data_IF_055469834610
#
_entry.id   IF_055469834610
#
_cell.length_a   1.000
_cell.length_b   1.000
_cell.length_c   1.000
_cell.angle_alpha   90.00
_cell.angle_beta   90.00
_cell.angle_gamma   90.00
#
_symmetry.space_group_name_H-M   'P 1'
#
loop_
_entity.id
_entity.type
_entity.pdbx_description
1 polymer ?
#
# COMPACT_ATOMS: atom_id res chain seq x y z
N UNK A 1 8.27 3.91 18.50
CA UNK A 1 7.36 4.31 19.36
C UNK A 1 6.95 4.69 17.78
N UNK A 2 6.94 6.26 18.14
CA UNK A 2 6.90 7.79 16.96
C UNK A 2 6.79 7.60 15.57
N UNK A 3 8.05 6.78 14.62
CA UNK A 3 8.11 6.86 13.95
C UNK A 3 7.18 6.68 12.78
N UNK A 4 5.83 5.66 13.34
CA UNK A 4 5.05 5.05 12.15
C UNK A 4 4.21 6.37 11.92
N UNK A 5 3.94 6.92 13.03
CA UNK A 5 2.97 8.21 12.62
C UNK A 5 3.89 9.26 11.84
N UNK A 6 4.90 9.48 12.03
CA UNK A 6 5.58 10.18 11.47
C UNK A 6 5.73 10.12 9.55
N UNK A 7 5.93 9.19 9.68
CA UNK A 7 5.99 8.51 8.25
C UNK A 7 4.45 8.83 7.73
N UNK A 8 3.38 8.27 8.35
CA UNK A 8 2.31 8.63 8.20
C UNK A 8 1.61 10.27 7.72
N UNK A 9 2.50 10.96 8.82
CA UNK A 9 1.63 12.30 8.40
C UNK A 9 2.81 13.33 6.91
N UNK A 10 3.77 12.39 7.36
CA UNK A 10 5.06 12.77 5.89
C UNK A 10 4.37 12.57 4.78
N UNK A 11 4.10 11.34 4.80
CA UNK A 11 2.83 10.53 3.17
C UNK A 11 1.85 11.20 3.57
N UNK A 12 0.80 11.45 4.23
CA UNK A 12 -0.35 12.77 4.16
C UNK A 12 -0.04 14.14 3.55
N UNK A 13 1.12 14.82 4.17
CA UNK A 13 1.38 15.93 3.48
C UNK A 13 2.12 15.66 1.47
N UNK A 14 2.73 15.16 1.54
CA UNK A 14 3.21 14.76 -0.13
C UNK A 14 1.74 14.11 -0.86
N UNK A 15 1.00 13.38 -0.10
CA UNK A 15 -0.33 12.91 -0.67
C UNK A 15 -0.89 13.97 -1.17
N UNK A 16 -1.26 14.82 0.29
CA UNK A 16 -2.07 16.00 -0.19
C UNK A 16 -1.42 16.69 -1.30
N UNK A 17 -0.16 17.48 -1.58
CA UNK A 17 0.43 18.45 -2.52
C UNK A 17 -0.09 17.09 -3.85
N UNK A 18 0.56 16.20 -3.64
CA UNK A 18 0.72 15.29 -5.06
C UNK A 18 -0.45 15.01 -5.84
N UNK A 19 -2.04 14.79 -5.19
CA UNK A 19 -2.83 14.26 -4.89
C UNK A 19 -3.88 15.63 -5.79
N UNK A 20 -3.72 17.13 -5.32
CA UNK A 20 -4.45 17.70 -5.70
C UNK A 20 -4.04 18.33 -7.16
N UNK A 21 -2.71 17.87 -7.53
CA UNK A 21 -2.46 17.91 -8.80
C UNK A 21 -3.01 16.44 -10.03
N UNK A 22 -2.65 15.89 -9.39
CA UNK A 22 -3.04 14.45 -9.62
C UNK A 22 -4.80 14.08 -9.83
N UNK A 23 -5.56 14.19 -9.05
CA UNK A 23 -6.64 13.91 -9.43
C UNK A 23 -7.22 15.11 -9.56
N UNK A 24 -7.14 16.00 -10.35
CA UNK A 24 -7.86 17.01 -11.57
C UNK A 24 -8.29 16.19 -12.61
N UNK A 25 -7.69 15.45 -13.29
CA UNK A 25 -8.68 14.10 -14.03
C UNK A 25 -8.72 12.65 -13.55
N UNK A 26 -9.29 11.94 -14.50
CA UNK A 26 -9.73 11.00 -13.88
C UNK A 26 -9.29 9.66 -15.14
N UNK A 27 -9.29 8.45 -14.60
CA UNK A 27 -8.80 7.30 -15.19
C UNK A 27 -7.20 7.11 -15.71
N UNK A 28 -7.19 7.12 -16.90
CA UNK A 28 -5.79 6.88 -17.62
C UNK A 28 -4.77 8.11 -17.27
N UNK A 29 -5.52 9.35 -17.22
CA UNK A 29 -4.67 10.62 -17.32
C UNK A 29 -3.34 10.35 -15.79
N UNK A 30 -4.54 10.61 -14.70
CA UNK A 30 -4.16 10.14 -13.39
C UNK A 30 -3.00 9.19 -13.30
N UNK A 31 -3.72 8.21 -14.00
CA UNK A 31 -2.67 6.93 -13.67
C UNK A 31 -0.97 7.44 -14.24
N UNK A 32 -1.07 7.88 -15.19
CA UNK A 32 -0.16 8.66 -16.21
C UNK A 32 0.48 9.38 -15.80
N UNK A 33 -0.23 10.63 -14.70
CA UNK A 33 0.51 11.80 -13.62
C UNK A 33 0.98 11.19 -12.54
N UNK A 34 0.28 10.12 -11.94
CA UNK A 34 1.30 9.51 -10.44
C UNK A 34 2.03 8.35 -10.66
N UNK A 35 1.97 8.03 -12.41
CA UNK A 35 3.70 7.24 -12.57
C UNK A 35 4.74 8.12 -13.04
N UNK A 36 4.42 9.15 -13.57
CA UNK A 36 5.06 10.55 -13.53
C UNK A 36 6.20 10.72 -12.35
N UNK A 37 5.37 11.00 -11.08
CA UNK A 37 5.51 11.49 -9.59
C UNK A 37 6.13 9.99 -9.40
N UNK A 38 6.05 8.94 -9.29
CA UNK A 38 6.92 7.94 -9.00
C UNK A 38 8.26 7.53 -9.42
N UNK A 39 8.54 8.17 -11.00
CA UNK A 39 9.52 7.98 -12.02
C UNK A 39 10.24 9.43 -10.97
N UNK A 40 9.44 10.38 -10.91
CA UNK A 40 10.44 11.35 -10.34
C UNK A 40 11.25 10.98 -9.22
N UNK A 41 10.38 11.21 -8.15
CA UNK A 41 10.91 10.51 -7.00
C UNK A 41 11.55 9.77 -6.99
N UNK A 42 11.62 8.09 -7.81
CA UNK A 42 12.49 7.24 -8.08
C UNK A 42 14.45 8.22 -8.20
N UNK A 43 13.98 9.21 -9.79
CA UNK A 43 15.37 9.49 -10.05
C UNK A 43 15.99 10.54 -8.93
N UNK A 44 15.09 11.29 -8.36
CA UNK A 44 15.80 12.28 -7.23
C UNK A 44 16.21 11.51 -6.15
N UNK A 45 15.85 10.25 -5.72
CA UNK A 45 16.80 9.43 -4.81
C UNK A 45 17.79 8.96 -5.50
N UNK A 46 18.04 8.75 -6.70
CA UNK A 46 19.26 8.49 -7.58
C UNK A 46 20.57 9.35 -7.33
N UNK A 47 19.75 10.87 -8.21
CA UNK A 47 20.52 12.16 -8.65
C UNK A 47 20.75 13.13 -6.94
N UNK A 48 19.97 12.67 -6.16
CA UNK A 48 20.16 13.92 -4.88
C UNK A 48 20.95 12.86 -3.92
N UNK A 49 22.54 12.29 -4.34
CA UNK A 49 23.10 11.79 -3.14
C UNK A 49 23.66 12.44 -1.89
N UNK A 50 23.63 13.61 -1.48
CA UNK A 50 23.66 14.62 -0.74
C UNK A 50 22.52 14.41 0.27
N UNK A 51 21.13 13.83 0.15
CA UNK A 51 20.16 13.45 0.91
C UNK A 51 19.88 12.04 0.73
N UNK A 52 19.39 11.39 -0.31
CA UNK A 52 19.32 9.65 -0.24
C UNK A 52 20.37 8.61 -0.20
N UNK A 53 21.48 9.04 0.14
CA UNK A 53 22.93 8.62 -0.35
C UNK A 53 23.00 7.93 -1.89
N UNK A 54 22.40 8.27 -2.75
CA UNK A 54 22.23 7.56 -4.10
C UNK A 54 22.10 5.92 -4.23
N UNK A 55 22.86 5.00 -4.77
CA UNK A 55 22.69 3.75 -4.74
C UNK A 55 22.73 3.05 -3.72
N UNK A 56 23.65 3.71 -2.90
CA UNK A 56 24.12 2.98 -1.67
C UNK A 56 23.10 2.93 -0.24
N UNK A 57 21.86 3.83 -1.05
CA UNK A 57 20.63 4.02 0.02
C UNK A 57 21.06 4.82 1.51
N UNK A 58 20.02 4.97 2.11
CA UNK A 58 19.76 4.96 3.94
C UNK A 58 20.04 3.80 4.98
N UNK A 59 21.38 3.49 5.61
CA UNK A 59 21.24 2.32 6.72
C UNK A 59 20.32 3.64 7.89
N UNK A 60 19.17 2.67 8.07
CA UNK A 60 18.90 3.07 9.83
C UNK A 60 19.04 1.88 10.70
N UNK A 61 19.51 2.37 11.74
CA UNK A 61 19.96 1.82 12.98
C UNK A 61 18.58 2.10 13.76
N UNK A 62 17.91 0.99 14.12
CA UNK A 62 17.11 1.08 15.12
C UNK A 62 17.23 0.97 16.48
N UNK A 63 18.78 0.95 16.94
CA UNK A 63 18.89 0.82 18.04
C UNK A 63 19.60 2.92 18.23
N UNK A 64 19.14 3.39 17.13
CA UNK A 64 19.91 4.77 16.93
C UNK A 64 18.67 5.94 17.25
N UNK A 65 18.28 5.96 18.00
CA UNK A 65 17.13 7.31 18.51
C UNK A 65 15.98 7.48 19.66
N UNK A 66 15.76 8.30 20.05
CA UNK A 66 15.05 8.38 21.44
C UNK A 66 14.43 7.32 21.50
N UNK A 67 14.30 6.74 22.78
CA UNK A 67 13.47 5.38 23.26
C UNK A 67 12.29 5.81 23.77
N UNK A 68 11.38 6.06 22.83
CA UNK A 68 10.02 6.26 23.67
C UNK A 68 9.27 5.34 24.30
N UNK A 69 8.84 5.45 25.46
CA UNK A 69 8.09 4.63 26.44
C UNK A 69 9.42 3.38 26.76
N UNK A 70 10.97 4.03 26.86
CA UNK A 70 12.39 3.18 27.65
C UNK A 70 11.84 1.54 27.61
N UNK A 71 11.93 0.99 26.10
CA UNK A 71 11.44 0.09 25.36
C UNK A 71 12.78 -0.28 24.65
N UNK A 72 14.16 -0.88 24.65
CA UNK A 72 14.81 -0.90 23.95
C UNK A 72 14.61 -1.81 22.65
N UNK A 73 14.82 -1.28 21.40
CA UNK A 73 14.08 -1.49 20.14
C UNK A 73 15.41 -2.59 19.64
N UNK A 74 16.33 -3.36 20.13
CA UNK A 74 17.27 -4.34 20.18
C UNK A 74 16.74 -5.50 19.36
N UNK A 75 15.75 -6.33 20.53
CA UNK A 75 15.39 -7.63 20.07
C UNK A 75 14.50 -7.58 19.01
N UNK A 76 14.23 -8.42 17.97
CA UNK A 76 13.17 -8.49 17.07
C UNK A 76 11.91 -8.87 17.29
N UNK A 77 11.70 -9.62 18.51
CA UNK A 77 10.60 -9.77 18.94
C UNK A 77 9.92 -8.51 19.17
N UNK A 78 10.53 -7.65 19.79
CA UNK A 78 9.45 -5.96 20.36
C UNK A 78 9.54 -5.39 18.97
N UNK A 79 10.45 -5.42 17.93
CA UNK A 79 10.13 -4.76 16.24
C UNK A 79 8.70 -5.70 15.87
N UNK A 80 8.12 -6.92 16.29
CA UNK A 80 7.45 -8.19 15.14
C UNK A 80 6.18 -7.18 15.72
N UNK A 81 6.18 -6.70 17.33
CA UNK A 81 4.99 -6.70 18.43
C UNK A 81 4.78 -4.85 17.63
N UNK A 82 5.65 -4.73 17.50
CA UNK A 82 4.89 -2.89 16.83
C UNK A 82 4.79 -2.99 15.61
N UNK A 83 5.31 -3.81 14.98
CA UNK A 83 4.54 -4.12 13.03
C UNK A 83 3.19 -4.67 13.44
N UNK A 84 3.29 -5.48 14.27
CA UNK A 84 1.48 -5.99 14.26
C UNK A 84 0.64 -5.13 15.31
N UNK A 85 0.84 -4.28 16.04
CA UNK A 85 0.27 -3.45 16.60
C UNK A 85 -0.42 -2.40 15.61
N UNK A 86 0.82 -2.29 14.92
CA UNK A 86 0.57 -0.90 14.17
C UNK A 86 -0.24 -1.11 12.88
N UNK A 87 0.22 -2.75 12.27
CA UNK A 87 -0.58 -3.29 11.22
C UNK A 87 -2.06 -3.41 11.76
N UNK A 88 -2.44 -3.85 12.56
CA UNK A 88 -4.08 -4.13 13.23
C UNK A 88 -4.88 -2.68 13.50
N UNK A 89 -3.85 -1.46 14.23
CA UNK A 89 -4.49 -0.49 14.07
C UNK A 89 -5.09 0.62 12.62
N UNK A 90 -3.98 -0.20 11.72
CA UNK A 90 -4.27 0.79 10.37
C UNK A 90 -5.27 -0.74 9.77
N UNK A 91 -5.53 -1.76 10.07
CA UNK A 91 -6.77 -2.20 9.49
C UNK A 91 -8.16 -2.01 9.92
N UNK A 92 -8.02 -1.83 11.48
CA UNK A 92 -9.34 -1.16 12.19
C UNK A 92 -9.90 0.18 11.28
N UNK A 93 -8.64 1.05 11.50
CA UNK A 93 -8.90 2.44 11.12
C UNK A 93 -8.96 2.71 9.67
N UNK A 94 -8.83 1.79 8.66
CA UNK A 94 -9.09 1.67 7.14
C UNK A 94 -10.72 1.17 7.08
N UNK A 95 -11.04 -0.20 8.33
CA UNK A 95 -12.16 -0.46 8.18
C UNK A 95 -13.16 0.51 8.80
N UNK A 96 -13.12 0.89 9.68
CA UNK A 96 -13.88 2.17 10.28
C UNK A 96 -14.48 3.02 9.23
N UNK A 97 -13.17 3.35 8.32
CA UNK A 97 -13.19 4.53 7.58
C UNK A 97 -14.17 4.04 6.59
N UNK A 98 -14.16 2.68 5.77
CA UNK A 98 -14.76 2.71 4.92
C UNK A 98 -16.39 2.71 5.42
N UNK A 99 -16.92 2.56 6.79
CA UNK A 99 -18.34 2.49 6.98
C UNK A 99 -18.70 3.87 7.16
N UNK A 100 -17.63 5.09 7.19
CA UNK A 100 -18.11 6.53 7.41
C UNK A 100 -18.92 6.76 5.86
N UNK A 101 -19.60 8.28 6.27
CA UNK A 101 -20.21 8.19 4.73
C UNK A 101 -18.83 8.86 3.79
N UNK A 102 -17.94 9.52 3.89
CA UNK A 102 -16.67 9.21 3.26
C UNK A 102 -16.79 8.10 2.27
N UNK A 103 -16.42 6.73 3.15
CA UNK A 103 -16.14 5.90 2.26
C UNK A 103 -17.22 5.35 1.05
N UNK A 104 -18.54 5.19 1.76
CA UNK A 104 -19.78 5.53 1.29
C UNK A 104 -19.67 6.24 -0.18
N UNK A 105 -19.10 7.46 -0.06
CA UNK A 105 -19.39 8.62 -1.11
C UNK A 105 -17.68 7.66 -2.33
N UNK A 106 -16.91 7.66 -1.66
CA UNK A 106 -15.40 7.48 -2.54
C UNK A 106 -15.92 5.87 -2.92
N UNK A 107 -16.92 5.22 -2.62
CA UNK A 107 -17.35 3.84 -3.41
C UNK A 107 -18.63 4.55 -4.92
N UNK A 108 -19.15 5.70 -4.57
CA UNK A 108 -20.46 6.13 -5.64
C UNK A 108 -19.74 6.89 -5.96
N UNK A 109 -18.34 7.30 -5.98
CA UNK A 109 -17.56 7.95 -7.61
C UNK A 109 -16.94 7.28 -7.85
N UNK A 110 -16.41 5.95 -7.26
CA UNK A 110 -15.67 4.58 -8.53
C UNK A 110 -16.63 4.42 -9.00
N UNK A 111 -18.00 4.05 -8.83
CA UNK A 111 -18.88 3.07 -9.24
C UNK A 111 -19.35 3.88 -10.51
N UNK A 112 -19.79 5.30 -10.24
CA UNK A 112 -20.68 6.00 -11.56
C UNK A 112 -20.16 7.72 -10.99
N UNK A 113 -18.78 8.16 -11.27
CA UNK A 113 -18.69 9.44 -10.90
C UNK A 113 -19.55 10.24 -11.80
N UNK A 114 -19.99 10.11 -12.59
CA UNK A 114 -21.02 11.45 -13.67
C UNK A 114 -22.37 11.59 -12.72
N UNK A 115 -22.74 10.54 -11.87
CA UNK A 115 -24.15 10.59 -10.72
C UNK A 115 -23.91 11.24 -10.37
N UNK A 116 -22.16 11.25 -9.44
CA UNK A 116 -21.86 11.85 -7.86
C UNK A 116 -21.73 13.21 -8.72
N UNK A 117 -21.51 13.67 -9.69
CA UNK A 117 -21.32 15.02 -10.38
C UNK A 117 -22.59 15.81 -9.95
N UNK A 118 -23.41 14.94 -10.75
CA UNK A 118 -25.06 14.93 -10.98
C UNK A 118 -26.00 15.39 -10.04
N UNK A 119 -25.74 14.72 -8.57
CA UNK A 119 -26.38 14.98 -7.10
C UNK A 119 -25.52 16.21 -6.71
N UNK A 120 -24.14 16.78 -7.58
CA UNK A 120 -23.70 17.97 -6.44
C UNK A 120 -22.13 17.92 -6.11
N UNK A 121 -22.37 16.49 -5.83
CA UNK A 121 -20.52 16.03 -5.56
C UNK A 121 -19.65 16.72 -6.00
N UNK A 122 -18.39 16.94 -5.79
CA UNK A 122 -16.72 17.39 -6.11
C UNK A 122 -16.13 15.76 -6.37
N UNK A 123 -15.83 14.98 -7.60
CA UNK A 123 -15.60 14.12 -7.96
C UNK A 123 -14.55 14.07 -7.48
N UNK A 124 -13.38 15.10 -7.95
CA UNK A 124 -12.32 15.99 -7.66
C UNK A 124 -11.90 15.73 -6.00
N UNK A 125 -12.66 16.41 -5.06
CA UNK A 125 -12.27 16.48 -3.80
C UNK A 125 -12.44 15.22 -3.11
N UNK A 126 -13.72 14.03 -3.61
CA UNK A 126 -13.31 12.84 -2.69
C UNK A 126 -12.02 12.18 -3.68
N UNK A 127 -12.08 12.31 -4.45
CA UNK A 127 -10.71 11.19 -5.33
C UNK A 127 -9.39 12.12 -4.39
N UNK A 128 -9.02 12.74 -4.42
CA UNK A 128 -7.42 14.15 -3.49
C UNK A 128 -8.13 13.77 -2.11
N UNK A 129 -8.91 13.60 -1.45
CA UNK A 129 -9.56 13.04 -0.16
C UNK A 129 -8.90 11.33 0.06
N UNK A 130 -9.31 10.49 -0.65
CA UNK A 130 -9.32 9.28 -0.95
C UNK A 130 -7.74 8.87 -1.04
N UNK A 131 -6.86 9.73 -1.93
CA UNK A 131 -5.35 9.68 -2.45
C UNK A 131 -4.42 10.23 -1.17
N UNK A 132 -5.17 11.27 -0.34
CA UNK A 132 -4.31 11.69 0.46
C UNK A 132 -4.21 10.85 1.76
N UNK A 133 -5.60 10.57 2.21
CA UNK A 133 -5.77 9.13 3.14
C UNK A 133 -5.09 8.15 3.03
N UNK A 134 -5.18 7.60 1.60
CA UNK A 134 -4.08 6.13 0.83
C UNK A 134 -2.94 6.68 1.42
N UNK A 135 -2.00 7.90 0.88
CA UNK A 135 -0.28 8.26 1.06
C UNK A 135 -0.23 7.63 2.51
N UNK A 136 -1.28 8.55 3.39
CA UNK A 136 -0.92 8.85 4.96
C UNK A 136 -0.88 6.91 5.50
N UNK A 137 -1.41 5.88 5.02
CA UNK A 137 -1.37 4.60 5.10
C UNK A 137 -0.29 4.21 4.51
N UNK A 138 0.04 4.31 3.47
CA UNK A 138 1.08 3.90 2.78
C UNK A 138 3.05 4.70 3.22
N UNK A 139 2.54 5.74 4.16
CA UNK A 139 3.79 6.30 5.17
C UNK A 139 3.91 5.58 6.00
N UNK A 140 2.62 5.00 6.86
CA UNK A 140 3.17 3.80 8.22
C UNK A 140 3.47 3.07 7.49
N UNK A 141 3.21 2.95 6.41
CA UNK A 141 3.53 0.99 5.64
C UNK A 141 4.99 1.19 5.26
N UNK A 142 5.85 2.03 5.15
CA UNK A 142 7.19 2.83 4.56
C UNK A 142 8.38 2.88 5.61
N UNK A 143 7.10 3.40 6.87
CA UNK A 143 8.42 3.28 8.21
C UNK A 143 8.06 2.05 8.67
N UNK A 144 7.75 1.73 8.97
CA UNK A 144 7.41 0.24 9.33
C UNK A 144 7.97 -0.74 8.65
N UNK A 145 8.49 -0.69 7.03
CA UNK A 145 9.41 -1.26 6.38
C UNK A 145 11.04 -1.16 6.66
N UNK A 146 11.08 0.20 7.01
CA UNK A 146 12.35 0.94 7.23
C UNK A 146 12.66 0.38 8.48
N UNK A 147 12.19 0.38 9.58
CA UNK A 147 12.23 -0.40 10.69
C UNK A 147 12.26 -1.86 10.72
N UNK A 148 12.18 -2.50 9.84
CA UNK A 148 12.52 -3.61 10.14
C UNK A 148 13.48 -4.37 8.81
N UNK A 149 13.89 -3.68 8.21
CA UNK A 149 14.69 -3.81 7.06
C UNK A 149 16.32 -3.29 7.08
N UNK A 150 15.67 -2.42 7.99
CA UNK A 150 17.18 -0.89 8.30
C UNK A 150 18.00 -0.65 7.02
N UNK A 151 16.96 -0.84 5.94
CA UNK A 151 17.86 -0.21 4.78
C UNK A 151 16.76 0.04 3.60
N UNK A 152 17.23 1.24 3.39
CA UNK A 152 15.99 2.07 2.60
C UNK A 152 16.92 2.02 1.34
N UNK A 153 17.02 1.19 0.16
CA UNK A 153 18.07 1.79 -1.38
C UNK A 153 16.87 2.37 -2.24
N UNK A 154 17.11 2.34 -3.42
CA UNK A 154 16.34 3.15 -4.51
C UNK A 154 15.49 1.91 -4.98
N UNK A 155 15.65 0.79 -4.92
CA UNK A 155 14.54 -0.72 -4.92
C UNK A 155 13.32 -0.17 -4.13
N UNK A 156 13.63 0.05 -3.17
CA UNK A 156 12.14 0.54 -1.97
C UNK A 156 11.15 1.25 -2.42
N UNK A 157 11.76 2.16 -3.43
CA UNK A 157 10.99 3.55 -3.86
C UNK A 157 10.86 3.02 -5.40
N UNK A 158 11.24 2.41 -5.63
CA UNK A 158 11.01 1.61 -7.55
C UNK A 158 9.43 1.42 -7.78
N UNK A 159 9.32 1.63 -9.37
CA UNK A 159 7.83 1.47 -9.39
C UNK A 159 7.79 -0.10 -9.69
N UNK A 160 9.13 -0.73 -9.70
CA UNK A 160 8.45 -2.26 -9.61
C UNK A 160 7.80 -2.41 -8.12
N UNK A 161 8.97 -2.07 -7.36
CA UNK A 161 7.61 -2.39 -5.32
C UNK A 161 6.36 -2.14 -5.29
N UNK A 162 6.10 -0.64 -6.57
CA UNK A 162 4.65 -0.16 -6.07
C UNK A 162 4.06 -1.22 -6.99
N UNK A 163 5.10 -2.07 -8.36
CA UNK A 163 3.42 -2.59 -9.30
C UNK A 163 3.92 -4.11 -8.36
N UNK A 164 4.49 -4.72 -7.42
CA UNK A 164 4.70 -5.87 -6.54
C UNK A 164 3.40 -5.70 -5.83
N UNK A 165 2.81 -4.42 -4.89
CA UNK A 165 1.65 -3.73 -3.94
C UNK A 165 0.70 -4.40 -4.50
N UNK A 166 0.63 -3.88 -6.19
CA UNK A 166 -0.28 -3.79 -6.53
C UNK A 166 -0.78 -5.24 -6.91
N UNK A 167 -0.06 -5.80 -7.46
CA UNK A 167 -0.22 -7.16 -7.76
C UNK A 167 -0.43 -8.01 -6.44
N UNK A 168 -0.40 -7.97 -5.41
CA UNK A 168 -0.65 -8.78 -4.11
C UNK A 168 -2.20 -7.90 -3.87
N UNK A 169 -2.29 -6.48 -3.77
CA UNK A 169 -3.86 -6.25 -4.20
C UNK A 169 -5.41 -6.98 -5.20
N UNK A 170 -4.72 -7.06 -6.39
CA UNK A 170 -5.07 -7.77 -7.34
C UNK A 170 -5.65 -8.82 -7.04
N UNK A 171 -4.74 -9.78 -6.66
CA UNK A 171 -4.15 -11.58 -6.46
C UNK A 171 -5.46 -11.68 -5.21
N UNK A 172 -5.40 -10.59 -4.59
CA UNK A 172 -6.26 -10.48 -3.26
C UNK A 172 -7.74 -10.58 -3.80
N UNK A 173 -8.04 -9.16 -4.41
CA UNK A 173 -8.54 -9.38 -5.10
C UNK A 173 -9.26 -7.68 -3.99
N UNK A 174 -9.29 -7.00 -5.03
CA UNK A 174 -9.67 -5.58 -4.89
C UNK A 174 -11.53 -5.46 -4.75
N UNK A 175 -11.91 -5.89 -4.87
CA UNK A 175 -13.54 -5.54 -4.69
C UNK A 175 -13.93 -6.08 -3.34
N UNK A 176 -12.95 -6.77 -2.36
CA UNK A 176 -13.21 -6.86 -0.70
C UNK A 176 -11.99 -6.50 -0.11
N UNK A 177 -12.55 -5.89 1.50
CA UNK A 177 -11.81 -5.25 2.07
C UNK A 177 -10.00 -6.39 2.86
N UNK A 178 -10.83 -7.32 2.78
CA UNK A 178 -9.81 -8.31 2.81
C UNK A 178 -8.80 -9.12 1.82
N UNK A 179 -9.43 -8.87 1.12
CA UNK A 179 -8.50 -9.41 -0.56
C UNK A 179 -7.04 -9.06 -0.10
N UNK A 180 -6.57 -7.54 -0.32
CA UNK A 180 -5.42 -7.33 -0.52
C UNK A 180 -4.52 -7.73 0.64
N UNK A 181 -4.93 -8.20 1.58
CA UNK A 181 -4.60 -8.57 2.92
C UNK A 181 -4.22 -10.09 2.71
N UNK A 182 -5.03 -10.78 2.09
CA UNK A 182 -4.37 -12.32 1.87
C UNK A 182 -3.76 -12.81 0.94
N UNK A 183 -4.18 -11.53 -0.39
CA UNK A 183 -2.90 -11.40 -1.32
C UNK A 183 -1.61 -11.03 -1.29
N UNK A 184 -1.20 -10.17 -0.02
CA UNK A 184 -0.24 -9.95 0.44
C UNK A 184 0.30 -11.04 1.68
N UNK A 185 0.00 -11.85 2.33
CA UNK A 185 0.08 -13.04 2.79
C UNK A 185 0.92 -14.26 1.53
N UNK A 186 -0.53 -14.35 1.01
CA UNK A 186 -0.06 -15.57 -0.38
C UNK A 186 1.33 -15.43 -0.75
N UNK A 187 1.36 -13.89 -1.43
CA UNK A 187 2.63 -13.61 -2.34
C UNK A 187 3.38 -13.40 -1.21
N UNK A 188 4.09 -12.73 -0.09
CA UNK A 188 5.09 -12.75 0.49
C UNK A 188 5.32 -14.30 1.34
N UNK A 189 4.21 -14.95 1.56
CA UNK A 189 4.73 -16.90 1.52
C UNK A 189 5.49 -17.11 0.28
N UNK A 190 4.99 -17.17 -0.95
CA UNK A 190 5.29 -17.13 -2.27
C UNK A 190 6.26 -16.99 -2.35
N UNK A 191 6.98 -15.72 -2.15
CA UNK A 191 8.48 -15.33 -2.28
C UNK A 191 9.17 -15.73 -1.37
N UNK A 192 8.93 -16.11 -0.17
CA UNK A 192 9.92 -16.79 0.68
C UNK A 192 10.00 -17.96 0.67
N UNK A 193 9.52 -19.03 0.03
CA UNK A 193 9.43 -20.48 -0.53
C UNK A 193 10.15 -20.80 -1.89
N UNK A 194 9.78 -19.51 -3.22
CA UNK A 194 10.22 -20.03 -4.13
C UNK A 194 11.87 -19.24 -4.35
N UNK A 195 12.33 -18.26 -3.87
CA UNK A 195 13.38 -17.26 -3.38
C UNK A 195 14.51 -17.92 -2.53
N UNK A 196 13.91 -19.05 -2.00
CA UNK A 196 14.77 -20.05 -1.70
C UNK A 196 15.28 -21.90 -2.73
N UNK A 197 14.47 -22.18 -3.53
CA UNK A 197 14.77 -23.17 -4.60
C UNK A 197 14.80 -22.63 -6.15
N UNK A 198 14.89 -21.11 -6.63
CA UNK A 198 15.10 -20.81 -8.23
C UNK A 198 14.94 -19.42 -7.87
N UNK A 199 15.97 -18.99 -8.78
CA UNK A 199 16.66 -17.76 -9.16
C UNK A 199 15.06 -16.82 -9.74
N UNK A 200 14.90 -17.42 -10.79
CA UNK A 200 13.53 -17.19 -11.56
C UNK A 200 11.82 -16.83 -11.20
N UNK A 201 11.92 -16.42 -9.36
CA UNK A 201 10.71 -16.10 -8.93
C UNK A 201 9.79 -15.33 -9.53
N UNK A 202 10.24 -14.27 -9.78
CA UNK A 202 9.56 -13.60 -11.01
C UNK A 202 8.70 -13.87 -11.81
N UNK A 203 9.24 -14.76 -12.82
CA UNK A 203 8.51 -15.48 -13.74
C UNK A 203 7.96 -16.11 -12.96
N UNK A 204 7.48 -16.88 -12.29
CA UNK A 204 6.31 -17.80 -11.17
C UNK A 204 5.45 -16.74 -10.94
N UNK A 205 5.83 -15.56 -10.61
CA UNK A 205 4.72 -14.52 -9.78
C UNK A 205 4.14 -13.87 -10.87
N UNK A 206 4.57 -13.77 -12.47
CA UNK A 206 3.71 -13.79 -13.32
C UNK A 206 2.93 -14.44 -13.84
N UNK A 207 3.08 -15.55 -14.04
CA UNK A 207 2.27 -16.85 -14.45
C UNK A 207 1.19 -16.74 -13.48
N UNK A 208 1.55 -16.33 -12.14
CA UNK A 208 0.36 -16.97 -11.23
C UNK A 208 -0.59 -15.30 -11.37
N UNK A 209 -0.02 -14.43 -11.55
CA UNK A 209 -0.93 -13.26 -11.86
C UNK A 209 -1.76 -13.36 -12.75
N UNK A 210 -1.13 -14.14 -14.21
CA UNK A 210 -1.94 -14.25 -15.46
C UNK A 210 -3.19 -15.38 -14.97
N UNK A 211 -2.49 -16.43 -14.68
CA UNK A 211 -3.38 -17.23 -13.96
C UNK A 211 -4.65 -16.62 -13.13
N UNK A 212 -4.73 -15.81 -11.96
CA UNK A 212 -5.37 -15.54 -11.58
C UNK A 212 -6.32 -14.00 -12.24
N UNK A 213 -5.98 -13.83 -13.06
CA UNK A 213 -6.44 -12.54 -13.95
C UNK A 213 -7.69 -13.60 -14.87
N UNK A 214 -6.81 -14.30 -15.37
CA UNK A 214 -7.81 -15.20 -16.25
C UNK A 214 -8.62 -15.89 -15.85
N UNK A 215 -8.54 -16.52 -14.57
CA UNK A 215 -9.50 -17.98 -14.10
C UNK A 215 -10.29 -17.54 -12.88
N UNK A 216 -9.85 -16.10 -12.54
CA UNK A 216 -10.20 -15.47 -10.81
C UNK A 216 -10.27 -14.21 -10.92
N UNK A 217 -11.35 -13.48 -11.88
CA UNK A 217 -11.19 -11.99 -12.03
C UNK A 217 -12.06 -11.47 -10.60
N UNK A 218 -12.51 -11.72 -9.97
CA UNK A 218 -12.79 -11.15 -8.29
C UNK A 218 -11.49 -11.59 -7.39
N UNK A 219 -10.28 -12.33 -7.46
CA UNK A 219 -9.15 -12.66 -7.15
C UNK A 219 -9.50 -13.55 -5.65
N UNK A 220 -8.59 -14.05 -5.27
CA UNK A 220 -8.76 -14.71 -3.87
C UNK A 220 -10.17 -14.71 -3.45
N UNK A 221 -10.32 -13.65 -2.39
CA UNK A 221 -11.19 -13.25 -1.84
C UNK A 221 -12.70 -13.68 -2.51
N UNK A 222 -12.91 -13.12 -3.82
CA UNK A 222 -14.20 -13.48 -5.07
C UNK A 222 -14.43 -15.09 -5.02
N UNK A 223 -12.78 -15.79 -4.45
CA UNK A 223 -13.47 -17.08 -3.91
C UNK A 223 -13.86 -17.27 -2.83
N UNK A 224 -13.29 -16.98 -1.81
CA UNK A 224 -13.74 -17.07 -0.29
C UNK A 224 -15.18 -16.16 -0.22
N UNK A 225 -15.51 -15.71 -0.93
CA UNK A 225 -17.03 -14.91 -1.05
C UNK A 225 -17.98 -15.69 -1.04
N UNK A 226 -18.12 -16.43 -2.77
CA UNK A 226 -18.63 -17.54 -3.59
C UNK A 226 -19.09 -18.34 -2.21
N UNK A 227 -18.79 -19.15 -1.23
CA UNK A 227 -19.01 -20.13 -0.60
C UNK A 227 -19.88 -19.56 0.87
N UNK A 228 -19.75 -17.84 1.25
CA UNK A 228 -20.29 -17.31 2.23
C UNK A 228 -21.89 -17.95 2.12
N UNK A 229 -22.55 -17.88 0.91
CA UNK A 229 -24.28 -17.82 0.95
C UNK A 229 -24.83 -19.64 1.12
N UNK A 230 -24.04 -20.24 1.60
CA UNK A 230 -23.83 -21.88 1.95
C UNK A 230 -24.12 -21.67 3.66
N UNK A 231 -23.39 -21.13 4.08
CA UNK A 231 -23.36 -20.97 5.90
C UNK A 231 -24.62 -20.15 6.10
N UNK A 232 -24.70 -19.31 5.15
CA UNK A 232 -26.73 -18.29 5.94
C UNK A 232 -28.14 -19.44 5.62
N UNK A 233 -27.53 -20.69 4.61
CA UNK A 233 -28.78 -21.35 4.19
C UNK A 233 -28.60 -22.51 4.83
N UNK A 234 -27.57 -22.93 6.05
CA UNK A 234 -27.70 -24.28 6.60
C UNK A 234 -27.91 -23.75 8.37
#
# INVERSE_FOLDING_TARGET
GLMPLFGGLVGLLFGTLIGYVSTRRAGTTFAMISLGFGEMITAMTLIWVAFFNGEEGIQTDRMIGPEPFGVSFGPDIEVYYLIAAWSFLCIVAMYALTRTPFGRMSNAVRDNPERAEFIGYNTQRVRWQAFALSSFFAGVAGSLHALNYEHVGVETVSIAQSGTVLFMAYIGGVGSFIGPILGAILITFLNSVLSGVTEAWYLYLGLLFVSIVMFAPFGLAGIVMMHEPIWKTA
#
